data_IF_840454134894
#
_entry.id   IF_840454134894
#
_cell.length_a   1.000
_cell.length_b   1.000
_cell.length_c   1.000
_cell.angle_alpha   90.00
_cell.angle_beta   90.00
_cell.angle_gamma   90.00
#
_symmetry.space_group_name_H-M   'P 1'
#
loop_
_entity.id
_entity.type
_entity.pdbx_description
1 polymer ?
#
# COMPACT_ATOMS: atom_id res chain seq x y z
N UNK A 1 30.25 -31.08 -64.10
CA UNK A 1 30.51 -30.38 -62.47
C UNK A 1 29.75 -29.35 -62.84
N UNK A 2 28.67 -28.55 -62.47
CA UNK A 2 28.34 -27.25 -62.44
C UNK A 2 28.20 -27.07 -60.64
N UNK A 3 29.63 -26.06 -60.50
CA UNK A 3 29.80 -25.51 -59.08
C UNK A 3 28.59 -24.47 -58.84
N UNK A 4 27.49 -25.33 -58.01
CA UNK A 4 26.12 -24.29 -57.52
C UNK A 4 27.22 -23.12 -56.75
N UNK A 5 26.88 -22.22 -57.08
CA UNK A 5 26.65 -20.62 -56.67
C UNK A 5 26.02 -20.95 -55.38
N UNK A 6 27.44 -20.52 -54.39
CA UNK A 6 26.62 -19.84 -53.10
C UNK A 6 26.20 -18.37 -53.13
N UNK A 7 24.77 -18.73 -53.15
CA UNK A 7 23.95 -17.35 -52.44
C UNK A 7 24.66 -16.30 -51.42
N UNK A 8 25.45 -15.72 -51.54
CA UNK A 8 25.76 -14.43 -50.44
C UNK A 8 24.03 -14.09 -50.10
N UNK A 9 24.09 -14.21 -48.22
CA UNK A 9 23.34 -13.99 -47.59
C UNK A 9 22.93 -12.34 -48.24
N UNK A 10 21.82 -11.88 -49.24
CA UNK A 10 21.16 -10.74 -49.17
C UNK A 10 21.10 -10.05 -48.14
N UNK A 11 21.68 -8.93 -48.59
CA UNK A 11 22.01 -7.84 -48.11
C UNK A 11 20.04 -7.84 -47.57
N UNK A 12 19.29 -7.92 -46.67
CA UNK A 12 18.26 -7.44 -46.49
C UNK A 12 17.67 -5.94 -47.01
N UNK A 13 17.16 -5.84 -48.16
CA UNK A 13 17.20 -4.67 -48.63
C UNK A 13 17.10 -3.41 -48.00
N UNK A 14 17.67 -2.25 -47.11
CA UNK A 14 17.89 -1.78 -46.28
C UNK A 14 16.21 -0.98 -45.85
N UNK A 15 15.23 -1.06 -47.13
CA UNK A 15 13.84 -0.94 -46.74
C UNK A 15 12.97 -1.64 -46.30
N UNK A 16 13.56 -3.14 -46.14
CA UNK A 16 12.59 -4.52 -45.50
C UNK A 16 13.01 -4.15 -44.02
N UNK A 17 14.47 -4.11 -43.61
CA UNK A 17 15.08 -3.25 -42.25
C UNK A 17 13.99 -2.64 -41.76
N UNK A 18 14.14 -1.36 -42.48
CA UNK A 18 13.63 -0.22 -41.82
C UNK A 18 11.92 -0.54 -41.66
N UNK A 19 11.11 -1.74 -42.56
CA UNK A 19 9.65 -1.65 -42.50
C UNK A 19 9.47 -2.46 -41.31
N UNK A 20 10.39 -3.54 -41.05
CA UNK A 20 10.12 -4.57 -39.66
C UNK A 20 10.58 -4.02 -38.77
N UNK A 21 11.43 -2.81 -38.91
CA UNK A 21 11.57 -2.08 -37.33
C UNK A 21 10.50 -0.95 -37.20
N UNK A 22 9.85 -0.29 -37.87
CA UNK A 22 8.42 0.29 -37.69
C UNK A 22 7.62 -0.56 -37.60
N UNK A 23 7.45 -1.53 -37.73
CA UNK A 23 6.53 -2.49 -37.44
C UNK A 23 6.53 -3.05 -35.83
N UNK A 24 7.77 -3.42 -35.59
CA UNK A 24 8.36 -3.65 -34.00
C UNK A 24 7.98 -2.42 -33.51
N UNK A 25 8.61 -1.30 -33.14
CA UNK A 25 8.44 -0.13 -32.93
C UNK A 25 6.58 -0.02 -32.50
N UNK A 26 5.53 0.33 -33.93
CA UNK A 26 4.09 0.04 -33.90
C UNK A 26 3.47 -0.61 -32.59
N UNK A 27 3.82 -2.14 -32.81
CA UNK A 27 3.88 -2.76 -31.98
C UNK A 27 4.00 -3.09 -30.72
N UNK A 28 5.69 -2.83 -30.39
CA UNK A 28 5.97 -2.20 -28.53
C UNK A 28 5.20 -1.33 -28.49
N UNK A 29 4.92 0.15 -28.81
CA UNK A 29 3.93 1.11 -28.50
C UNK A 29 2.49 1.34 -28.80
N UNK A 30 2.01 -0.35 -29.33
CA UNK A 30 0.12 -0.16 -29.26
C UNK A 30 -0.24 0.26 -28.23
N UNK A 31 0.47 -0.85 -27.05
CA UNK A 31 -0.38 -1.28 -25.72
C UNK A 31 -0.06 0.11 -25.06
N UNK A 32 0.63 0.82 -25.18
CA UNK A 32 0.83 2.11 -24.27
C UNK A 32 0.01 3.19 -24.94
N UNK A 33 -0.28 2.90 -26.30
CA UNK A 33 -1.23 4.31 -27.09
C UNK A 33 -2.47 4.22 -26.23
N UNK A 34 -2.87 2.07 -27.12
CA UNK A 34 -4.18 1.98 -25.89
C UNK A 34 -4.65 2.46 -24.49
N UNK A 35 -3.61 2.07 -24.10
CA UNK A 35 -3.72 2.55 -22.22
C UNK A 35 -4.08 4.05 -22.45
N UNK A 36 -3.11 4.57 -22.96
CA UNK A 36 -3.72 6.29 -23.27
C UNK A 36 -4.99 6.69 -23.30
N UNK A 37 -5.19 5.90 -24.65
CA UNK A 37 -6.79 6.34 -25.13
C UNK A 37 -7.83 5.76 -24.23
N UNK A 38 -7.56 4.68 -23.34
CA UNK A 38 -8.54 4.22 -22.24
C UNK A 38 -9.26 5.33 -21.50
N UNK A 39 -10.36 5.56 -21.49
CA UNK A 39 -11.73 6.12 -21.18
C UNK A 39 -11.46 6.35 -19.29
N UNK A 40 -11.77 6.81 -18.44
CA UNK A 40 -11.38 6.92 -16.97
C UNK A 40 -12.50 6.00 -16.53
N UNK A 41 -12.47 5.76 -15.57
CA UNK A 41 -13.84 4.72 -15.01
C UNK A 41 -14.30 5.28 -14.06
N UNK A 42 -15.96 4.66 -14.16
CA UNK A 42 -17.16 5.79 -13.34
C UNK A 42 -16.99 5.09 -12.26
N UNK A 43 -16.17 5.42 -11.51
CA UNK A 43 -15.77 4.98 -10.02
C UNK A 43 -15.12 5.82 -9.10
N UNK A 44 -15.89 6.74 -8.58
CA UNK A 44 -14.87 8.18 -7.55
C UNK A 44 -14.68 7.78 -6.11
N UNK A 45 -12.82 7.37 -6.40
CA UNK A 45 -12.32 6.94 -5.11
C UNK A 45 -11.83 8.15 -4.37
N UNK A 46 -12.35 7.66 -2.84
CA UNK A 46 -11.47 8.85 -1.98
C UNK A 46 -10.69 8.22 -0.69
N UNK A 47 -9.10 8.58 -1.19
CA UNK A 47 -7.95 7.77 -0.25
C UNK A 47 -8.48 8.51 1.03
N UNK A 48 -7.87 7.48 2.41
CA UNK A 48 -8.17 8.17 3.63
C UNK A 48 -6.61 7.60 4.25
N UNK A 49 -6.45 8.53 4.53
CA UNK A 49 -4.55 8.02 4.90
C UNK A 49 -3.97 8.61 6.36
N UNK A 50 -3.17 8.72 7.32
CA UNK A 50 -3.26 9.10 8.23
C UNK A 50 -1.79 9.29 8.91
N UNK A 51 -0.70 8.66 7.94
CA UNK A 51 0.59 8.40 7.89
C UNK A 51 1.49 9.18 7.66
N UNK A 52 1.59 9.46 6.55
CA UNK A 52 2.36 10.57 5.28
C UNK A 52 2.87 11.32 5.62
N UNK A 53 4.39 11.22 6.53
CA UNK A 53 4.96 12.24 7.62
C UNK A 53 5.87 13.14 6.27
N UNK A 54 6.21 13.02 5.22
CA UNK A 54 7.34 13.11 4.43
C UNK A 54 6.43 13.36 2.76
N UNK A 55 6.94 14.09 2.27
CA UNK A 55 6.86 14.71 0.75
C UNK A 55 7.10 13.50 -0.33
N UNK A 56 7.36 12.37 0.38
CA UNK A 56 7.75 11.45 -0.59
C UNK A 56 6.61 10.31 -0.61
N UNK A 57 5.93 10.36 -0.04
CA UNK A 57 4.50 9.28 0.53
C UNK A 57 4.91 7.79 0.15
N UNK A 58 6.28 7.17 0.03
CA UNK A 58 7.11 6.55 -0.74
C UNK A 58 6.02 4.88 -0.42
N UNK A 59 5.51 5.32 0.99
CA UNK A 59 5.10 3.74 0.93
C UNK A 59 3.46 3.72 0.09
N UNK A 60 2.96 4.70 0.14
CA UNK A 60 1.54 4.66 -1.23
C UNK A 60 1.68 5.17 -2.54
N UNK A 61 2.96 5.60 -2.91
CA UNK A 61 3.14 5.76 -4.28
C UNK A 61 2.69 4.40 -5.30
N UNK A 62 3.08 3.12 -4.44
CA UNK A 62 2.14 2.29 -5.81
C UNK A 62 0.96 2.03 -5.89
N UNK A 63 -0.19 2.58 -5.05
CA UNK A 63 -1.48 2.87 -4.63
C UNK A 63 -1.43 3.94 -5.20
N UNK A 64 -1.47 5.02 -5.64
CA UNK A 64 -1.17 6.09 -5.84
C UNK A 64 -0.70 5.87 -7.65
N UNK A 65 -0.11 4.90 -8.08
CA UNK A 65 0.18 4.55 -9.74
C UNK A 65 -1.10 3.51 -9.92
N UNK A 66 -1.44 2.88 -8.99
CA UNK A 66 -2.65 1.81 -9.34
C UNK A 66 -3.49 2.20 -9.68
N UNK A 67 -3.95 3.50 -8.91
CA UNK A 67 -5.42 4.58 -9.16
C UNK A 67 -5.01 5.23 -10.86
N UNK A 68 -3.70 6.21 -11.09
CA UNK A 68 -3.70 6.27 -12.10
C UNK A 68 -3.45 5.50 -12.95
N UNK A 69 -2.27 4.19 -13.08
CA UNK A 69 -2.86 3.57 -14.12
C UNK A 69 -4.30 3.07 -14.53
N UNK A 70 -5.10 2.45 -13.70
CA UNK A 70 -6.51 1.63 -14.07
C UNK A 70 -7.49 2.72 -14.11
N UNK A 71 -6.95 4.22 -13.79
CA UNK A 71 -7.86 5.62 -14.40
C UNK A 71 -9.24 5.28 -13.40
N UNK A 72 -8.79 5.55 -12.06
CA UNK A 72 -9.77 5.65 -10.91
C UNK A 72 -10.23 7.06 -10.78
N UNK A 73 -10.99 7.99 -11.09
CA UNK A 73 -11.23 9.37 -10.89
C UNK A 73 -10.98 9.71 -9.18
N UNK A 74 -10.65 10.86 -8.55
CA UNK A 74 -10.89 11.34 -7.79
C UNK A 74 -12.52 12.00 -7.73
N UNK A 75 -13.25 12.24 -6.36
CA UNK A 75 -14.82 12.56 -6.93
C UNK A 75 -14.83 14.17 -7.28
N UNK A 76 -13.74 14.85 -7.63
CA UNK A 76 -14.08 16.05 -8.65
C UNK A 76 -13.68 15.56 -9.93
N UNK A 77 -13.59 14.37 -10.46
CA UNK A 77 -13.14 13.89 -11.61
C UNK A 77 -11.50 13.66 -12.18
N UNK A 78 -10.88 14.32 -11.57
CA UNK A 78 -9.10 14.31 -11.90
C UNK A 78 -8.97 12.90 -11.54
N UNK A 79 -7.79 12.88 -12.38
CA UNK A 79 -6.97 11.50 -11.86
C UNK A 79 -6.07 11.52 -11.10
N UNK A 80 -5.78 10.85 -10.19
CA UNK A 80 -4.61 10.92 -8.99
C UNK A 80 -3.51 11.29 -9.29
N UNK A 81 -2.79 11.66 -8.21
CA UNK A 81 -1.89 12.95 -8.84
C UNK A 81 -0.72 12.04 -8.27
N UNK A 82 0.61 12.24 -8.30
CA UNK A 82 1.76 11.73 -7.43
C UNK A 82 1.74 11.73 -5.50
N UNK A 83 1.19 13.42 -5.33
CA UNK A 83 1.01 13.46 -4.06
C UNK A 83 -0.12 14.27 -4.14
N UNK A 84 -0.38 13.91 -2.72
CA UNK A 84 -1.92 14.90 -2.35
C UNK A 84 -3.23 14.77 -2.21
N UNK A 85 -3.92 13.55 -3.37
CA UNK A 85 -5.38 13.54 -2.98
C UNK A 85 -5.76 12.67 -2.68
N UNK A 86 -5.57 12.99 -1.09
CA UNK A 86 -5.54 12.14 0.03
C UNK A 86 -6.39 12.85 1.12
N UNK A 87 -7.56 12.43 1.93
CA UNK A 87 -7.52 13.15 3.05
C UNK A 87 -7.06 11.99 4.23
N UNK A 88 -6.80 12.90 5.06
CA UNK A 88 -5.99 12.62 6.52
C UNK A 88 -4.98 13.68 6.50
N UNK A 89 -3.59 13.27 7.17
CA UNK A 89 -2.46 13.82 7.27
C UNK A 89 -1.73 14.51 5.70
N UNK A 90 -1.35 15.67 5.91
CA UNK A 90 -0.93 16.32 4.76
C UNK A 90 0.11 17.70 5.47
N UNK A 91 1.35 17.55 5.60
CA UNK A 91 2.24 18.12 6.42
C UNK A 91 2.67 19.55 5.71
N UNK A 92 2.19 19.72 4.37
CA UNK A 92 2.89 21.08 3.51
C UNK A 92 1.38 22.18 3.63
N UNK A 93 0.03 21.71 4.32
CA UNK A 93 -1.23 22.31 3.79
C UNK A 93 -1.10 23.26 5.26
N UNK A 94 -1.39 24.46 4.86
CA UNK A 94 -1.75 25.39 6.05
C UNK A 94 -2.65 24.69 7.27
N UNK A 95 -3.73 23.74 6.80
CA UNK A 95 -4.24 23.10 7.48
C UNK A 95 -3.84 21.21 7.35
N UNK A 96 -3.32 20.95 8.35
CA UNK A 96 -2.19 19.67 8.02
C UNK A 96 -3.45 18.34 8.57
N UNK A 97 -4.77 18.19 8.41
CA UNK A 97 -5.27 17.63 8.85
C UNK A 97 -6.88 17.80 8.30
N UNK A 98 -7.64 16.64 7.16
CA UNK A 98 -8.70 16.76 6.51
C UNK A 98 -9.03 15.20 6.63
N UNK A 99 -10.19 15.27 7.94
CA UNK A 99 -10.55 14.21 7.86
C UNK A 99 -11.66 13.93 7.83
N UNK A 100 -12.13 12.60 7.81
CA UNK A 100 -13.23 11.90 6.91
C UNK A 100 -14.77 12.93 7.05
N UNK A 101 -14.66 14.07 7.48
CA UNK A 101 -16.05 15.19 7.57
C UNK A 101 -15.96 15.33 5.97
N UNK A 102 -14.57 15.88 5.45
CA UNK A 102 -13.97 16.61 4.37
C UNK A 102 -14.38 15.17 2.89
N UNK A 103 -15.22 13.75 3.29
CA UNK A 103 -15.40 13.27 2.44
C UNK A 103 -16.45 13.79 1.46
N UNK A 104 -16.09 13.88 0.05
CA UNK A 104 -17.24 14.23 -0.95
C UNK A 104 -17.99 13.07 -1.17
N UNK A 105 -19.30 13.82 -1.49
CA UNK A 105 -21.12 13.25 -0.96
C UNK A 105 -20.87 12.14 -2.52
N UNK A 106 -19.89 12.32 -3.70
CA UNK A 106 -19.66 11.59 -4.98
C UNK A 106 -19.02 10.29 -5.01
N UNK A 107 -18.11 10.25 -3.85
CA UNK A 107 -17.27 8.77 -3.34
C UNK A 107 -18.03 7.60 -3.54
N UNK A 108 -17.53 6.68 -4.80
CA UNK A 108 -17.86 5.52 -4.62
C UNK A 108 -17.56 4.91 -3.26
N UNK A 109 -16.35 4.57 -3.94
CA UNK A 109 -15.09 3.80 -2.77
C UNK A 109 -14.29 4.72 -1.69
N UNK A 110 -14.10 4.24 -0.55
CA UNK A 110 -13.33 5.00 0.41
C UNK A 110 -12.03 3.80 0.70
N UNK A 111 -11.13 4.40 0.47
CA UNK A 111 -10.23 3.40 0.38
C UNK A 111 -9.42 3.95 2.22
N UNK A 112 -9.51 3.30 2.94
CA UNK A 112 -8.32 3.48 4.11
C UNK A 112 -7.25 2.81 4.12
N UNK A 113 -6.37 3.73 3.86
CA UNK A 113 -4.74 3.13 3.94
C UNK A 113 -4.24 3.61 5.12
N UNK A 114 -3.14 4.15 5.54
CA UNK A 114 -2.19 3.23 7.00
C UNK A 114 -3.13 4.62 7.70
N UNK A 115 -3.23 3.86 9.15
CA UNK A 115 -3.68 4.62 10.21
C UNK A 115 -3.19 4.67 11.36
N UNK A 116 -1.46 3.99 11.33
CA UNK A 116 -0.50 4.13 12.61
C UNK A 116 -0.52 5.67 12.82
N UNK A 117 -0.53 6.65 12.04
CA UNK A 117 -0.49 8.02 12.16
C UNK A 117 1.18 8.24 12.16
N UNK A 118 1.04 9.75 12.47
CA UNK A 118 2.79 10.60 12.69
C UNK A 118 3.25 10.55 14.17
N UNK A 119 4.36 10.53 13.96
CA UNK A 119 4.77 10.19 15.63
C UNK A 119 6.32 10.98 15.21
N UNK A 120 6.26 11.84 16.86
CA UNK A 120 7.21 13.25 17.08
C UNK A 120 8.76 12.58 16.47
N UNK A 121 8.93 11.38 16.69
CA UNK A 121 10.45 10.58 16.35
C UNK A 121 9.98 9.94 15.53
N UNK A 122 10.40 9.98 14.00
CA UNK A 122 10.59 9.92 13.16
C UNK A 122 10.67 7.98 12.27
N UNK A 123 10.61 7.46 13.43
CA UNK A 123 10.67 5.80 13.57
C UNK A 123 9.12 5.29 14.15
N UNK A 124 8.33 5.42 12.53
CA UNK A 124 7.03 5.03 12.43
C UNK A 124 7.03 3.77 13.70
N UNK A 125 5.82 3.65 14.36
CA UNK A 125 5.53 2.27 15.21
C UNK A 125 7.37 2.22 16.00
N UNK A 126 7.16 3.71 17.62
CA UNK A 126 7.50 3.46 18.86
C UNK A 126 6.70 3.06 19.34
N UNK A 127 6.57 1.57 20.31
CA UNK A 127 6.42 1.06 21.29
C UNK A 127 6.81 1.56 22.43
N UNK A 128 7.57 2.72 22.63
CA UNK A 128 8.08 3.47 23.66
C UNK A 128 7.82 4.66 24.24
N UNK A 129 7.02 4.63 25.15
CA UNK A 129 6.49 5.83 25.87
C UNK A 129 7.47 6.48 25.56
N UNK A 130 7.75 7.80 25.60
CA UNK A 130 8.98 8.54 26.12
C UNK A 130 9.15 8.33 27.11
N UNK A 131 10.41 8.58 27.77
CA UNK A 131 10.75 8.19 29.46
C UNK A 131 10.14 9.67 30.63
N UNK A 132 9.19 10.28 29.60
CA UNK A 132 8.40 11.35 30.31
C UNK A 132 6.91 10.91 30.01
N UNK A 133 6.70 10.33 29.53
CA UNK A 133 5.26 9.61 29.67
C UNK A 133 4.41 10.66 29.08
N UNK A 134 4.75 11.20 27.83
CA UNK A 134 4.15 11.87 27.16
C UNK A 134 3.78 10.82 25.75
N UNK A 135 2.71 10.68 25.27
CA UNK A 135 2.69 10.25 23.88
C UNK A 135 3.49 10.54 22.69
N UNK A 136 3.80 9.75 22.12
CA UNK A 136 4.93 9.79 20.77
C UNK A 136 4.05 10.13 19.77
N UNK A 137 2.49 9.93 19.43
CA UNK A 137 2.01 10.24 18.80
C UNK A 137 1.57 11.19 18.43
N UNK A 138 1.38 12.43 16.95
CA UNK A 138 1.07 13.75 16.87
C UNK A 138 -0.36 13.38 16.13
N UNK A 139 -0.89 12.26 15.61
CA UNK A 139 -1.94 11.87 15.13
C UNK A 139 -1.82 10.76 14.60
N UNK A 140 -3.25 9.77 14.50
CA UNK A 140 -3.19 8.57 14.47
C UNK A 140 -4.19 8.22 14.70
N UNK A 141 -4.55 6.87 14.25
CA UNK A 141 -5.46 5.70 14.92
C UNK A 141 -6.97 6.30 14.01
N UNK A 142 -7.61 4.96 14.36
CA UNK A 142 -9.31 5.52 13.62
C UNK A 142 -9.74 5.91 15.02
N UNK A 143 -10.58 7.01 14.98
CA UNK A 143 -11.27 7.39 15.96
C UNK A 143 -12.90 7.14 15.58
N UNK A 144 -14.01 7.50 16.88
CA UNK A 144 -15.09 6.70 16.53
C UNK A 144 -15.99 7.52 15.53
N UNK A 145 -15.35 9.39 15.63
CA UNK A 145 -16.31 9.76 14.52
C UNK A 145 -15.83 9.05 13.06
N UNK A 146 -14.65 8.46 12.82
CA UNK A 146 -14.26 7.81 11.53
C UNK A 146 -15.17 6.83 11.34
N UNK A 147 -15.43 5.91 12.60
CA UNK A 147 -16.29 4.51 12.42
C UNK A 147 -18.08 4.80 12.35
N UNK A 148 -18.24 6.16 12.91
CA UNK A 148 -19.51 6.84 12.46
C UNK A 148 -19.86 7.47 11.03
N UNK A 149 -18.44 7.76 10.69
CA UNK A 149 -18.74 8.50 8.93
C UNK A 149 -18.73 7.07 8.30
N UNK A 150 -17.75 6.29 8.42
CA UNK A 150 -17.92 5.21 7.83
C UNK A 150 -19.03 4.64 7.39
N UNK A 151 -19.84 4.10 8.46
CA UNK A 151 -21.18 3.54 8.54
C UNK A 151 -22.60 4.14 8.16
N UNK A 152 -21.85 5.72 8.52
CA UNK A 152 -22.92 6.74 7.84
C UNK A 152 -22.63 6.56 5.70
N UNK A 153 -21.29 6.62 5.53
CA UNK A 153 -21.16 6.32 3.65
C UNK A 153 -21.90 5.19 3.51
N UNK A 154 -21.34 3.86 4.37
CA UNK A 154 -21.89 2.27 3.80
C UNK A 154 -23.54 2.39 4.18
N UNK A 155 -24.79 3.06 5.03
CA UNK A 155 -25.66 2.70 4.74
C UNK A 155 -26.27 3.62 4.40
N UNK A 156 -25.81 4.97 2.93
CA UNK A 156 -26.75 5.48 2.62
C UNK A 156 -27.33 5.04 1.48
N UNK A 157 -28.26 5.11 0.32
CA UNK A 157 -28.76 4.85 -0.80
C UNK A 157 -28.29 4.56 -1.70
N UNK A 158 -26.94 4.95 -1.87
CA UNK A 158 -26.30 5.05 -3.17
C UNK A 158 -25.19 3.85 -2.91
N UNK A 159 -25.20 3.09 -3.72
CA UNK A 159 -23.98 2.12 -3.77
C UNK A 159 -22.67 2.65 -3.19
N UNK A 160 -22.22 1.78 -1.92
CA UNK A 160 -20.79 2.44 -1.68
C UNK A 160 -19.96 1.47 -1.23
N UNK A 161 -18.51 1.16 -0.99
CA UNK A 161 -17.22 0.38 -0.89
C UNK A 161 -16.46 1.02 0.01
N UNK A 162 -16.00 0.01 1.33
CA UNK A 162 -15.03 0.33 2.09
C UNK A 162 -14.24 -0.48 1.93
N UNK A 163 -12.58 -0.25 1.20
CA UNK A 163 -11.35 -0.73 1.55
C UNK A 163 -10.60 -0.26 2.74
N UNK A 164 -10.31 -1.26 3.78
CA UNK A 164 -9.65 -0.69 4.39
C UNK A 164 -7.85 -1.99 4.49
N UNK A 165 -7.04 -0.79 4.95
CA UNK A 165 -5.87 -2.24 4.85
C UNK A 165 -5.92 -2.60 6.56
N UNK A 166 -4.86 -3.72 6.76
CA UNK A 166 -5.00 -4.21 8.18
C UNK A 166 -4.68 -3.27 8.88
N UNK A 167 -3.77 -2.68 9.00
CA UNK A 167 -3.40 -1.33 10.21
C UNK A 167 -4.41 -0.51 10.74
N UNK A 168 -5.84 -0.83 9.80
CA UNK A 168 -6.74 0.52 10.30
C UNK A 168 -7.20 -0.17 11.91
N UNK A 169 -7.25 -1.30 12.08
CA UNK A 169 -7.86 -1.87 13.34
C UNK A 169 -5.99 -2.02 14.54
N UNK A 170 -4.63 -1.48 14.03
CA UNK A 170 -3.31 -1.05 14.79
C UNK A 170 -3.72 -0.26 15.81
N UNK A 171 -2.65 -0.39 16.62
CA UNK A 171 -2.21 0.64 17.40
C UNK A 171 -2.27 1.56 16.44
N UNK A 172 -2.52 3.22 16.91
CA UNK A 172 -2.72 4.42 18.20
C UNK A 172 -4.24 3.69 18.65
N UNK A 173 -5.18 2.58 17.65
CA UNK A 173 -6.73 3.02 17.78
C UNK A 173 -7.20 2.34 18.80
N UNK A 174 -7.75 2.75 20.07
CA UNK A 174 -8.55 2.03 21.36
C UNK A 174 -9.14 1.15 21.10
N UNK A 175 -9.08 0.38 21.80
CA UNK A 175 -9.98 -1.23 21.66
C UNK A 175 -11.30 -1.48 21.72
N UNK A 176 -11.79 -0.23 22.22
CA UNK A 176 -13.34 -0.41 21.77
C UNK A 176 -13.65 0.58 20.63
N UNK A 177 -12.94 1.18 19.52
CA UNK A 177 -12.86 1.94 18.33
C UNK A 177 -12.58 0.54 17.60
N UNK A 178 -11.78 -0.36 17.74
CA UNK A 178 -11.61 -1.57 16.98
C UNK A 178 -12.79 -2.61 17.16
N UNK A 179 -13.64 -2.85 18.29
CA UNK A 179 -14.29 -3.87 18.32
C UNK A 179 -15.88 -2.75 17.17
N UNK A 180 -16.18 -1.44 17.21
CA UNK A 180 -16.93 -0.79 16.60
C UNK A 180 -16.51 -1.24 14.99
N UNK A 181 -15.32 -0.53 14.33
CA UNK A 181 -14.40 -1.20 13.25
C UNK A 181 -14.34 -2.72 12.99
N UNK A 182 -14.25 -3.39 13.80
CA UNK A 182 -14.55 -5.49 13.46
C UNK A 182 -16.33 -5.40 12.83
N UNK A 183 -17.19 -4.58 13.77
CA UNK A 183 -18.80 -4.88 13.50
C UNK A 183 -18.99 -3.91 12.06
N UNK A 184 -18.35 -2.67 11.30
CA UNK A 184 -18.47 -2.03 10.19
C UNK A 184 -17.91 -3.45 9.17
N UNK A 185 -16.91 -3.77 9.41
CA UNK A 185 -16.39 -4.66 8.74
C UNK A 185 -16.59 -5.95 8.22
N UNK A 186 -17.14 -6.28 9.49
CA UNK A 186 -17.30 -7.62 9.84
C UNK A 186 -16.43 -8.73 9.37
N UNK A 187 -15.40 -8.41 10.05
CA UNK A 187 -14.27 -9.64 10.23
C UNK A 187 -13.63 -8.68 11.85
N UNK A 188 -12.54 -9.42 11.98
CA UNK A 188 -11.70 -9.90 13.59
C UNK A 188 -10.21 -9.65 13.13
N UNK A 189 -9.76 -8.75 13.69
CA UNK A 189 -8.15 -9.08 13.68
C UNK A 189 -8.02 -9.92 14.86
N UNK A 190 -6.92 -10.85 14.79
CA UNK A 190 -6.39 -11.82 16.03
C UNK A 190 -5.24 -10.90 16.37
N UNK A 191 -4.69 -9.97 15.97
CA UNK A 191 -3.91 -9.30 16.33
C UNK A 191 -2.45 -10.09 15.82
N UNK A 192 -2.74 -10.85 15.17
CA UNK A 192 -1.56 -11.43 14.02
C UNK A 192 -1.03 -10.64 12.61
N UNK A 193 0.42 -10.57 12.39
CA UNK A 193 0.91 -9.58 11.63
C UNK A 193 1.80 -10.63 11.04
N UNK A 194 2.23 -10.88 9.25
CA UNK A 194 3.27 -11.98 8.85
C UNK A 194 3.83 -10.73 8.09
N UNK A 195 5.06 -11.19 8.14
CA UNK A 195 6.13 -10.86 7.33
C UNK A 195 6.94 -12.03 6.30
N UNK A 196 7.28 -11.65 5.35
CA UNK A 196 8.14 -12.87 4.89
C UNK A 196 9.75 -12.13 5.07
N UNK A 197 10.54 -12.97 4.88
CA UNK A 197 11.84 -12.66 4.94
C UNK A 197 12.89 -13.59 4.41
N UNK A 198 13.64 -12.88 3.07
CA UNK A 198 14.76 -13.47 2.63
C UNK A 198 16.00 -14.24 3.58
N UNK A 199 16.09 -13.44 4.31
CA UNK A 199 17.27 -13.98 5.04
C UNK A 199 16.77 -13.62 7.33
N UNK A 200 16.76 -14.75 7.58
CA UNK A 200 15.74 -15.05 9.25
C UNK A 200 17.44 -14.62 10.02
N UNK A 201 18.25 -14.69 9.63
CA UNK A 201 19.69 -14.39 10.49
C UNK A 201 19.36 -13.14 11.14
N UNK A 202 19.82 -12.88 12.30
CA UNK A 202 20.31 -11.65 13.05
C UNK A 202 20.74 -10.19 12.04
N UNK A 203 21.72 -10.57 11.28
CA UNK A 203 21.76 -9.52 10.23
C UNK A 203 21.10 -9.26 8.60
N UNK A 204 19.87 -10.37 8.78
CA UNK A 204 19.52 -10.51 7.99
C UNK A 204 18.03 -9.44 7.91
N UNK A 205 16.76 -9.97 7.44
CA UNK A 205 15.42 -8.87 7.64
C UNK A 205 14.55 -8.80 8.68
N UNK A 206 15.44 -9.17 9.83
CA UNK A 206 14.44 -9.14 10.90
C UNK A 206 14.12 -8.55 11.62
N UNK A 207 13.31 -7.56 12.33
CA UNK A 207 13.25 -6.84 12.53
C UNK A 207 14.18 -6.29 14.12
N UNK A 208 14.41 -5.25 14.33
CA UNK A 208 15.36 -5.00 15.39
C UNK A 208 14.82 -5.34 16.29
N UNK A 209 13.71 -4.81 16.75
CA UNK A 209 12.45 -4.88 18.51
C UNK A 209 12.63 -6.13 18.85
N UNK A 210 12.68 -7.83 17.47
CA UNK A 210 12.58 -8.75 17.35
C UNK A 210 13.91 -9.27 17.95
N UNK A 211 14.72 -8.61 17.48
CA UNK A 211 16.79 -8.98 17.88
C UNK A 211 16.36 -8.76 19.39
N UNK A 212 16.43 -7.66 20.06
CA UNK A 212 16.19 -6.87 21.19
C UNK A 212 15.56 -7.78 22.11
N UNK A 213 14.33 -8.41 21.67
CA UNK A 213 13.69 -9.27 22.82
C UNK A 213 13.82 -10.57 22.72
N UNK A 214 14.17 -11.23 21.46
CA UNK A 214 14.20 -12.71 21.12
C UNK A 214 16.15 -13.25 21.34
N UNK A 215 16.52 -12.11 21.01
CA UNK A 215 18.26 -12.53 20.39
C UNK A 215 18.86 -13.34 20.59
N UNK A 216 19.29 -13.44 21.94
CA UNK A 216 19.96 -14.79 22.75
C UNK A 216 19.08 -15.76 22.39
N UNK A 217 18.49 -16.02 22.24
CA UNK A 217 17.82 -17.24 21.50
C UNK A 217 17.40 -17.46 20.21
N UNK A 218 17.75 -16.43 19.24
CA UNK A 218 17.66 -16.40 17.54
C UNK A 218 18.48 -16.97 17.07
N UNK A 219 18.32 -18.04 16.82
CA UNK A 219 18.95 -19.24 16.24
C UNK A 219 18.73 -19.69 14.23
N UNK A 220 17.45 -18.50 14.01
CA UNK A 220 17.17 -19.22 12.48
C UNK A 220 17.85 -18.52 11.85
N UNK A 221 17.75 -18.80 10.61
CA UNK A 221 18.85 -19.05 8.96
C UNK A 221 17.73 -19.09 8.19
N UNK A 222 17.71 -17.87 6.51
CA UNK A 222 17.52 -18.49 5.95
C UNK A 222 16.31 -17.55 5.61
N UNK A 223 15.50 -18.21 4.54
CA UNK A 223 13.81 -17.36 4.36
C UNK A 223 12.89 -17.95 4.81
N UNK A 224 11.78 -17.49 5.08
CA UNK A 224 10.76 -17.62 5.96
C UNK A 224 9.73 -16.26 6.15
N UNK A 225 8.77 -16.68 6.83
CA UNK A 225 7.90 -15.87 7.51
C UNK A 225 7.96 -16.11 8.70
N UNK A 226 7.92 -14.39 9.72
CA UNK A 226 7.98 -14.30 10.45
C UNK A 226 6.22 -13.70 10.71
N UNK A 227 5.76 -14.25 11.86
CA UNK A 227 4.51 -14.03 12.55
C UNK A 227 4.73 -12.96 13.79
N UNK A 228 4.29 -11.83 13.92
CA UNK A 228 4.27 -11.36 15.06
C UNK A 228 2.84 -10.96 15.67
N UNK A 229 2.68 -11.08 16.83
CA UNK A 229 1.31 -10.76 17.38
C UNK A 229 1.34 -8.90 18.49
N UNK A 230 0.45 -8.59 18.91
CA UNK A 230 0.45 -7.59 19.55
C UNK A 230 0.62 -7.87 20.81
N UNK A 231 0.61 -8.70 21.39
CA UNK A 231 0.74 -9.36 22.56
C UNK A 231 2.46 -9.52 22.94
N UNK A 232 3.45 -8.93 22.11
CA UNK A 232 4.69 -9.73 22.02
C UNK A 232 5.27 -11.21 21.32
N UNK A 233 3.77 -11.71 21.30
CA UNK A 233 4.25 -13.26 20.48
C UNK A 233 5.23 -13.16 19.42
N UNK A 234 5.91 -13.88 19.22
CA UNK A 234 6.47 -14.27 18.29
C UNK A 234 6.66 -15.85 17.43
N UNK A 235 5.94 -16.18 16.00
CA UNK A 235 6.06 -17.91 15.54
C UNK A 235 6.99 -17.51 14.10
N UNK A 236 8.06 -18.31 13.82
CA UNK A 236 8.87 -18.27 12.72
C UNK A 236 8.36 -18.97 11.85
N UNK A 237 8.12 -19.19 10.62
CA UNK A 237 7.73 -20.45 9.77
C UNK A 237 8.84 -20.44 8.58
N UNK A 238 10.05 -21.45 8.63
CA UNK A 238 11.10 -21.46 7.81
C UNK A 238 10.69 -22.12 6.48
N UNK A 239 11.22 -21.37 5.57
CA UNK A 239 11.01 -22.36 4.24
C UNK A 239 11.27 -23.97 4.61
N UNK A 240 10.56 -24.55 3.59
CA UNK A 240 11.13 -26.15 3.54
C UNK A 240 11.15 -26.84 4.90
N UNK A 241 10.79 -26.13 6.16
CA UNK A 241 10.75 -26.76 7.54
C UNK A 241 9.34 -26.95 8.03
N UNK A 242 8.50 -25.56 8.21
CA UNK A 242 7.13 -25.31 8.58
C UNK A 242 6.65 -25.18 7.64
N UNK A 243 7.31 -24.22 6.55
CA UNK A 243 6.20 -23.99 5.15
C UNK A 243 7.40 -24.83 4.57
N UNK A 244 5.99 -25.80 3.59
CA UNK A 244 6.02 -26.73 2.96
C UNK A 244 7.00 -26.13 1.27
N UNK A 245 7.41 -27.41 1.01
CA UNK A 245 8.36 -27.28 -0.28
C UNK A 245 8.00 -26.43 -1.39
#
# INVERSE_FOLDING_TARGET
>A
MKRRKNKKPSRADVRTLVVLLLIILVVVSLPFALHQMSPARELAITIYDKTVPTKAAEQHRSLLWFMQHYKYPTPDGSLFGKTGSHLGYNPEDAEPIKDLTFMDPRTDVLYVADTYGVYRNAEGFSRTTVPTGESNLIWGGTTESDVQLIRQFLNREKSSTVIAEYNTFATPTPSYVQAQMYQVLGTRWTGWTGMYVHDLSPKGEVPAWILEQFGGSWNYQGKGIILSNIHDEVVVLREGVELGP
#
